data_IF_838201935211
#
_entry.id   IF_838201935211
#
_cell.length_a   1.000
_cell.length_b   1.000
_cell.length_c   1.000
_cell.angle_alpha   90.00
_cell.angle_beta   90.00
_cell.angle_gamma   90.00
#
_symmetry.space_group_name_H-M   'P 1'
#
loop_
_entity.id
_entity.type
_entity.pdbx_description
1 polymer ?
#
# COMPACT_ATOMS: atom_id res chain seq x y z
N UNK A 1 55.38 -41.84 8.28
CA UNK A 1 55.17 -40.91 9.23
C UNK A 1 53.79 -39.98 8.03
N UNK A 2 52.59 -39.94 8.75
CA UNK A 2 51.88 -39.46 10.32
C UNK A 2 51.12 -40.00 9.86
N UNK A 3 50.15 -40.83 10.31
CA UNK A 3 48.81 -41.25 10.75
C UNK A 3 48.50 -40.82 11.36
N UNK A 4 47.57 -39.45 11.69
CA UNK A 4 46.85 -38.42 12.37
C UNK A 4 45.40 -37.84 12.08
N UNK A 5 45.46 -37.89 11.04
CA UNK A 5 44.52 -37.07 10.66
C UNK A 5 42.88 -37.75 10.42
N UNK A 6 42.68 -38.78 10.74
CA UNK A 6 41.44 -39.42 10.90
C UNK A 6 40.41 -39.64 11.47
N UNK A 7 40.73 -39.05 12.59
CA UNK A 7 39.95 -39.25 13.74
C UNK A 7 39.07 -38.24 14.29
N UNK A 8 39.42 -36.79 13.33
CA UNK A 8 38.67 -35.71 13.74
C UNK A 8 37.27 -35.72 12.60
N UNK A 9 37.24 -36.18 11.89
CA UNK A 9 35.75 -36.18 10.94
C UNK A 9 34.54 -37.13 11.26
N UNK A 10 35.23 -38.34 11.90
CA UNK A 10 33.73 -39.33 12.93
C UNK A 10 32.86 -38.20 13.43
N UNK A 11 33.31 -37.16 14.48
CA UNK A 11 32.97 -36.94 15.23
C UNK A 11 32.20 -35.56 14.99
N UNK A 12 31.83 -35.43 13.93
CA UNK A 12 30.45 -34.46 13.65
C UNK A 12 29.61 -34.94 12.89
N UNK A 13 29.00 -35.75 12.56
CA UNK A 13 27.99 -36.88 12.41
C UNK A 13 27.13 -37.26 13.28
N UNK A 14 26.96 -37.19 14.61
CA UNK A 14 26.43 -37.49 15.51
C UNK A 14 25.21 -36.61 16.57
N UNK A 15 25.10 -35.33 16.19
CA UNK A 15 24.22 -34.72 16.69
C UNK A 15 23.36 -34.17 15.62
N UNK A 16 22.97 -34.76 14.69
CA UNK A 16 21.58 -34.20 13.93
C UNK A 16 20.55 -35.11 14.41
N UNK A 17 20.14 -35.77 15.30
CA UNK A 17 18.60 -36.18 15.70
C UNK A 17 18.06 -34.73 16.24
N UNK A 18 17.68 -34.24 15.04
CA UNK A 18 16.77 -32.97 15.19
C UNK A 18 15.09 -33.66 15.51
N UNK A 19 14.91 -33.22 16.70
CA UNK A 19 13.60 -33.25 17.12
C UNK A 19 12.56 -32.55 15.82
N UNK A 20 11.82 -33.31 15.16
CA UNK A 20 11.04 -32.98 14.56
C UNK A 20 9.43 -32.23 14.88
N UNK A 21 9.92 -31.09 15.68
CA UNK A 21 9.11 -29.97 16.15
C UNK A 21 7.95 -29.50 15.10
N UNK A 22 6.96 -30.30 15.34
CA UNK A 22 6.23 -29.32 13.77
C UNK A 22 6.39 -27.58 14.47
N UNK A 23 7.23 -27.13 13.21
CA UNK A 23 7.36 -25.80 13.36
C UNK A 23 5.88 -24.69 13.61
N UNK A 24 5.86 -24.40 14.67
CA UNK A 24 4.63 -23.09 14.83
C UNK A 24 5.09 -21.94 13.86
N UNK A 25 4.27 -21.50 13.06
CA UNK A 25 4.08 -20.43 12.69
C UNK A 25 4.14 -18.98 13.19
N UNK A 26 4.29 -18.52 14.46
CA UNK A 26 3.52 -17.18 14.68
C UNK A 26 3.12 -16.36 14.32
N UNK A 27 1.98 -15.56 14.30
CA UNK A 27 1.51 -14.74 13.78
C UNK A 27 2.17 -13.00 13.83
N UNK A 28 2.91 -13.12 15.04
CA UNK A 28 3.80 -11.97 14.59
C UNK A 28 5.47 -11.93 13.73
N UNK A 29 5.81 -13.60 13.29
CA UNK A 29 6.51 -13.31 12.44
C UNK A 29 6.67 -13.72 11.30
N UNK A 30 4.95 -14.56 10.94
CA UNK A 30 4.09 -14.35 9.54
C UNK A 30 4.24 -12.88 9.02
N UNK A 31 3.59 -11.85 10.13
CA UNK A 31 3.79 -10.04 9.56
C UNK A 31 5.04 -9.94 9.54
N UNK A 32 5.81 -10.06 10.30
CA UNK A 32 7.34 -9.75 9.98
C UNK A 32 7.87 -10.32 8.72
N UNK A 33 7.33 -11.62 7.60
CA UNK A 33 7.99 -11.44 6.68
C UNK A 33 7.06 -10.98 5.63
N UNK A 34 6.09 -10.72 5.85
CA UNK A 34 4.50 -9.56 5.00
C UNK A 34 5.50 -8.52 5.01
N UNK A 35 5.59 -7.72 6.07
CA UNK A 35 6.01 -6.10 5.91
C UNK A 35 7.61 -6.16 5.79
N UNK A 36 8.67 -7.17 5.91
CA UNK A 36 9.80 -7.09 5.43
C UNK A 36 10.21 -6.99 3.64
N UNK A 37 9.33 -8.54 2.77
CA UNK A 37 9.93 -9.30 2.19
C UNK A 37 8.43 -9.24 0.53
N UNK A 38 7.29 -9.07 1.43
CA UNK A 38 6.50 -8.78 0.10
C UNK A 38 6.56 -8.04 -0.66
N UNK A 39 6.47 -8.35 -2.09
CA UNK A 39 6.52 -7.29 -3.18
C UNK A 39 5.76 -6.11 -3.28
N UNK A 40 4.45 -6.28 -3.07
CA UNK A 40 3.55 -4.92 -2.84
C UNK A 40 3.96 -4.03 -1.75
N UNK A 41 4.83 -4.53 -0.66
CA UNK A 41 5.34 -3.50 0.28
C UNK A 41 6.31 -2.98 -0.38
N UNK A 42 7.10 -3.92 -0.76
CA UNK A 42 8.63 -3.35 -1.72
C UNK A 42 8.32 -2.19 -2.45
N UNK A 43 6.85 -2.74 -3.36
CA UNK A 43 5.90 -1.60 -4.41
C UNK A 43 5.66 -0.35 -3.67
N UNK A 44 4.83 -0.44 -2.48
CA UNK A 44 4.75 0.90 -1.77
C UNK A 44 5.57 1.17 -1.65
N UNK A 45 7.04 1.32 -1.25
CA UNK A 45 7.96 2.13 -0.49
C UNK A 45 8.88 2.88 -2.21
N UNK A 46 8.25 2.26 -3.16
CA UNK A 46 8.74 2.78 -4.54
C UNK A 46 7.76 4.22 -4.65
N UNK A 47 6.48 4.91 -4.06
CA UNK A 47 6.21 5.77 -3.90
C UNK A 47 6.68 7.06 -3.51
N UNK A 48 7.87 6.59 -2.62
CA UNK A 48 8.46 7.63 -1.37
C UNK A 48 9.98 8.05 -2.71
N UNK A 49 10.12 7.62 -3.25
CA UNK A 49 11.32 7.51 -4.39
C UNK A 49 10.65 7.87 -5.38
N UNK A 50 9.65 7.92 -6.28
CA UNK A 50 8.80 8.39 -7.36
C UNK A 50 8.31 10.07 -6.39
N UNK A 51 8.05 10.22 -5.45
CA UNK A 51 8.06 11.92 -4.96
C UNK A 51 9.11 12.51 -5.02
N UNK A 52 10.05 11.96 -4.38
CA UNK A 52 11.65 12.67 -4.50
C UNK A 52 12.29 12.64 -5.92
N UNK A 53 11.94 11.82 -6.89
CA UNK A 53 12.65 12.35 -8.47
C UNK A 53 11.15 13.39 -9.03
N UNK A 54 10.06 13.52 -8.85
CA UNK A 54 9.60 14.11 -9.33
C UNK A 54 9.52 15.88 -8.34
N UNK A 55 9.98 15.22 -7.15
CA UNK A 55 10.71 17.12 -6.94
C UNK A 55 11.89 17.46 -7.31
N UNK A 56 12.93 16.63 -7.21
CA UNK A 56 13.78 16.22 -8.73
C UNK A 56 13.59 17.54 -9.97
N UNK A 57 12.52 16.48 -10.80
CA UNK A 57 11.90 17.04 -11.98
C UNK A 57 11.39 18.35 -11.78
N UNK A 58 10.99 18.72 -10.81
CA UNK A 58 10.13 19.99 -10.81
C UNK A 58 11.04 21.21 -10.38
N UNK A 59 12.20 20.66 -9.97
CA UNK A 59 13.41 21.71 -9.37
C UNK A 59 14.22 21.85 -10.92
N UNK A 60 14.18 21.24 -11.96
CA UNK A 60 14.77 21.02 -13.43
C UNK A 60 13.95 22.20 -14.11
N UNK A 61 13.20 22.53 -14.08
CA UNK A 61 12.32 24.12 -14.26
C UNK A 61 13.34 25.00 -14.31
N UNK A 62 13.98 25.09 -13.10
CA UNK A 62 15.22 26.15 -12.94
C UNK A 62 16.84 26.26 -12.94
N UNK A 63 16.58 25.29 -13.51
CA UNK A 63 17.92 24.62 -14.33
C UNK A 63 18.69 25.76 -15.61
N UNK A 64 19.90 26.26 -15.91
CA UNK A 64 20.27 26.85 -16.50
C UNK A 64 20.38 25.98 -17.85
N UNK A 65 19.70 26.80 -18.80
CA UNK A 65 19.79 26.23 -20.50
C UNK A 65 20.76 27.20 -21.64
N UNK A 66 21.31 25.90 -22.22
CA UNK A 66 22.12 26.74 -23.22
C UNK A 66 21.36 26.19 -24.70
N UNK A 67 20.75 27.25 -25.02
CA UNK A 67 20.67 27.16 -26.21
C UNK A 67 21.29 27.77 -27.48
N UNK A 68 21.41 27.29 -28.42
CA UNK A 68 22.00 27.08 -29.87
C UNK A 68 21.39 27.14 -31.34
N UNK A 69 20.76 28.32 -31.80
CA UNK A 69 19.88 28.20 -33.23
C UNK A 69 20.89 28.54 -34.05
N UNK A 70 21.30 27.75 -35.36
CA UNK A 70 22.28 27.88 -36.54
C UNK A 70 21.42 27.70 -37.78
N UNK A 71 21.06 28.52 -38.52
CA UNK A 71 20.51 28.83 -40.08
C UNK A 71 21.02 29.31 -40.97
N UNK A 72 21.74 28.67 -41.81
CA UNK A 72 21.78 28.80 -43.01
C UNK A 72 21.12 28.80 -44.80
N UNK A 73 21.04 29.80 -45.41
CA UNK A 73 20.63 29.58 -46.46
C UNK A 73 21.33 30.15 -47.74
N UNK A 74 21.56 29.00 -48.32
CA UNK A 74 22.39 29.20 -49.65
C UNK A 74 21.56 29.00 -50.93
N UNK A 75 21.00 29.70 -52.13
CA UNK A 75 20.27 29.24 -53.17
C UNK A 75 21.05 29.98 -54.21
N UNK A 76 21.19 29.45 -55.58
CA UNK A 76 21.68 29.75 -56.52
C UNK A 76 22.83 30.71 -56.77
N UNK A 77 23.99 29.64 -56.07
CA UNK A 77 25.14 30.66 -55.42
C UNK A 77 25.19 31.69 -55.03
N UNK A 78 24.42 31.98 -53.85
CA UNK A 78 24.25 33.45 -53.22
C UNK A 78 23.64 32.89 -51.70
N UNK A 79 25.05 33.35 -51.16
CA UNK A 79 24.76 33.04 -49.57
C UNK A 79 23.17 34.24 -49.37
N UNK A 80 22.17 33.60 -49.14
CA UNK A 80 21.26 34.63 -48.45
C UNK A 80 21.75 35.50 -46.70
N UNK A 81 21.85 34.08 -46.01
CA UNK A 81 22.02 34.24 -44.53
C UNK A 81 22.81 33.15 -44.36
N UNK A 82 23.55 33.72 -43.02
CA UNK A 82 24.38 32.69 -42.04
C UNK A 82 23.95 33.14 -40.61
N UNK A 83 23.29 32.82 -39.80
CA UNK A 83 22.27 33.11 -38.49
C UNK A 83 23.17 32.06 -37.47
N UNK A 84 23.93 32.40 -36.53
CA UNK A 84 24.51 32.20 -35.54
C UNK A 84 23.92 32.92 -34.22
N UNK A 85 22.81 32.11 -32.99
CA UNK A 85 22.45 32.90 -32.15
C UNK A 85 22.81 31.60 -31.08
N UNK A 86 23.45 31.78 -30.36
CA UNK A 86 23.77 30.81 -28.83
C UNK A 86 22.87 32.00 -28.13
N UNK A 87 22.60 31.64 -26.82
CA UNK A 87 22.08 32.30 -25.62
C UNK A 87 22.27 31.05 -24.26
N UNK A 88 22.46 31.61 -23.13
CA UNK A 88 22.66 30.67 -21.75
C UNK A 88 21.52 31.59 -21.19
N UNK A 89 20.30 31.13 -20.51
CA UNK A 89 19.22 31.93 -19.62
C UNK A 89 19.22 31.00 -18.12
N UNK A 90 19.25 31.73 -17.47
CA UNK A 90 18.97 31.08 -16.12
C UNK A 90 17.72 31.69 -15.17
N UNK A 91 16.62 30.75 -15.25
CA UNK A 91 15.48 31.14 -14.85
C UNK A 91 15.74 31.14 -12.75
N UNK A 92 15.08 32.16 -12.29
CA UNK A 92 15.27 32.25 -10.97
C UNK A 92 13.91 32.06 -10.10
N UNK A 93 13.64 31.97 -9.19
CA UNK A 93 12.28 31.04 -8.77
C UNK A 93 11.18 32.60 -8.61
N UNK A 94 11.55 34.09 -8.57
CA UNK A 94 10.97 35.04 -8.70
C UNK A 94 10.09 35.15 -10.25
N UNK A 95 10.29 34.70 -11.41
CA UNK A 95 10.44 34.60 -12.90
C UNK A 95 11.25 35.39 -13.44
N UNK A 96 12.20 35.84 -13.03
CA UNK A 96 13.09 36.67 -13.15
C UNK A 96 13.81 35.65 -13.98
N UNK A 97 14.78 36.15 -15.20
CA UNK A 97 15.49 35.20 -15.93
C UNK A 97 16.63 36.37 -16.43
N UNK A 98 17.91 35.53 -15.92
CA UNK A 98 19.23 36.21 -16.33
C UNK A 98 19.62 35.57 -17.85
N UNK A 99 19.50 36.28 -18.77
CA UNK A 99 20.45 35.98 -20.11
C UNK A 99 21.81 36.28 -20.73
N UNK A 100 21.95 35.51 -21.01
CA UNK A 100 23.37 35.77 -21.96
C UNK A 100 23.24 35.22 -23.39
N UNK A 101 24.11 35.90 -24.81
CA UNK A 101 23.66 35.55 -25.52
C UNK A 101 24.94 36.42 -26.41
N UNK A 102 24.62 35.67 -27.18
CA UNK A 102 26.20 36.04 -28.60
C UNK A 102 25.48 35.58 -30.11
N UNK A 103 25.08 36.63 -30.36
CA UNK A 103 24.86 36.59 -32.13
C UNK A 103 26.26 36.86 -33.23
N UNK A 104 26.24 36.28 -33.98
CA UNK A 104 26.94 36.28 -35.07
C UNK A 104 26.38 35.96 -36.60
N UNK A 105 25.69 36.82 -37.41
CA UNK A 105 24.60 37.18 -37.92
C UNK A 105 25.00 37.87 -39.26
N UNK A 106 25.28 37.12 -40.72
CA UNK A 106 26.20 37.57 -41.19
C UNK A 106 24.79 37.41 -43.34
N UNK A 107 25.25 37.87 -44.09
CA UNK A 107 24.04 37.89 -45.39
C UNK A 107 23.58 38.86 -46.08
N UNK A 108 23.20 38.94 -47.26
CA UNK A 108 22.65 39.75 -48.15
C UNK A 108 21.43 40.08 -47.80
N UNK A 109 20.50 38.63 -47.42
CA UNK A 109 18.88 39.41 -47.26
C UNK A 109 19.05 38.84 -45.69
N UNK A 110 19.07 39.69 -45.13
CA UNK A 110 19.12 39.48 -42.98
C UNK A 110 18.29 40.92 -43.29
N UNK A 111 17.33 40.38 -41.94
CA UNK A 111 16.23 42.05 -41.67
C UNK A 111 17.70 42.76 -40.83
N UNK A 112 17.20 44.04 -40.93
CA UNK A 112 18.52 45.31 -40.35
C UNK A 112 18.84 45.19 -38.57
N UNK A 113 17.53 44.91 -38.10
CA UNK A 113 17.43 44.65 -36.46
C UNK A 113 18.10 43.39 -36.02
N UNK A 114 18.45 42.42 -37.45
CA UNK A 114 19.18 40.97 -36.90
C UNK A 114 20.68 41.23 -37.74
N UNK A 115 21.53 42.36 -37.99
CA UNK A 115 22.62 42.00 -38.45
C UNK A 115 23.11 42.39 -36.92
N UNK A 116 24.32 42.15 -36.78
CA UNK A 116 25.76 41.99 -35.81
C UNK A 116 26.82 42.39 -36.51
N UNK A 117 27.80 43.39 -35.66
CA UNK A 117 29.33 43.69 -36.12
C UNK A 117 30.31 42.44 -36.74
N UNK A 118 30.73 42.61 -37.28
CA UNK A 118 31.91 41.25 -37.79
C UNK A 118 32.44 40.41 -36.87
N UNK A 119 32.34 40.64 -35.60
CA UNK A 119 33.28 39.76 -34.27
C UNK A 119 32.12 39.12 -33.94
N UNK A 120 30.28 39.45 -34.18
CA UNK A 120 29.06 39.19 -33.67
C UNK A 120 29.09 40.17 -32.39
N UNK A 121 27.93 39.74 -31.91
CA UNK A 121 27.28 40.69 -30.42
C UNK A 121 27.30 39.95 -29.82
N UNK A 122 27.85 40.27 -28.19
CA UNK A 122 27.03 39.89 -26.55
C UNK A 122 26.10 40.28 -26.32
N UNK A 123 25.55 40.02 -25.53
CA UNK A 123 24.22 40.31 -24.69
C UNK A 123 24.35 39.65 -23.42
N UNK A 124 23.97 40.96 -22.34
CA UNK A 124 24.10 40.12 -20.95
C UNK A 124 22.71 40.95 -20.64
N UNK A 125 21.58 40.14 -20.07
CA UNK A 125 20.66 41.20 -19.63
C UNK A 125 19.40 40.20 -18.66
N UNK A 126 19.11 41.00 -18.33
CA UNK A 126 17.50 40.42 -17.44
C UNK A 126 16.33 40.42 -18.09
N UNK A 127 15.55 39.70 -17.92
CA UNK A 127 14.07 40.12 -18.45
C UNK A 127 13.42 39.53 -16.76
N UNK A 128 12.12 40.77 -16.37
CA UNK A 128 11.63 40.40 -14.96
C UNK A 128 10.38 40.99 -15.79
N UNK A 129 8.93 39.85 -15.42
CA UNK A 129 7.70 39.57 -15.12
C UNK A 129 6.91 40.93 -14.21
N UNK A 130 6.49 41.97 -14.50
CA UNK A 130 6.04 42.91 -13.17
C UNK A 130 4.94 42.68 -13.05
N UNK A 131 4.25 41.84 -13.99
CA UNK A 131 2.58 41.55 -13.32
C UNK A 131 2.60 40.00 -13.38
N UNK A 132 1.94 39.04 -14.26
CA UNK A 132 1.54 37.63 -14.02
C UNK A 132 3.17 37.38 -14.24
N UNK A 133 3.18 36.46 -13.02
CA UNK A 133 4.60 35.28 -12.66
C UNK A 133 5.66 35.75 -11.74
N UNK A 134 5.56 37.27 -11.31
CA UNK A 134 6.56 37.74 -10.37
C UNK A 134 6.35 36.78 -9.04
N UNK A 135 4.77 36.95 -8.10
CA UNK A 135 5.23 36.48 -7.10
C UNK A 135 4.59 35.07 -6.98
N UNK A 136 3.72 34.98 -8.03
CA UNK A 136 3.08 33.12 -8.44
C UNK A 136 3.71 32.89 -10.17
N UNK A 137 3.87 31.79 -9.51
CA UNK A 137 4.42 31.26 -11.07
C UNK A 137 4.42 29.80 -11.73
N UNK A 138 4.38 29.26 -12.62
CA UNK A 138 4.17 28.04 -13.04
C UNK A 138 5.30 26.97 -12.11
N UNK A 139 6.64 27.35 -12.47
CA UNK A 139 7.99 26.99 -11.74
C UNK A 139 7.81 26.71 -10.14
N UNK A 140 7.44 27.74 -9.28
CA UNK A 140 7.26 27.75 -8.02
C UNK A 140 6.03 26.86 -7.88
N UNK A 141 5.02 27.31 -8.27
CA UNK A 141 3.92 26.14 -7.93
C UNK A 141 3.99 24.59 -7.70
N UNK A 142 4.65 24.72 -9.13
CA UNK A 142 5.42 22.92 -9.79
C UNK A 142 6.24 22.39 -8.30
N UNK A 143 7.28 22.85 -7.71
CA UNK A 143 7.63 23.08 -6.90
C UNK A 143 7.23 23.03 -5.51
N UNK A 144 6.28 23.48 -5.32
CA UNK A 144 5.32 23.36 -4.01
C UNK A 144 4.84 22.44 -4.30
N UNK A 145 4.18 22.00 -5.18
CA UNK A 145 3.06 20.61 -5.18
C UNK A 145 4.09 19.32 -5.07
N UNK A 146 4.97 19.22 -5.68
CA UNK A 146 5.68 18.42 -5.69
C UNK A 146 7.04 18.55 -4.01
N UNK A 147 6.80 19.33 -3.91
CA UNK A 147 6.99 18.84 -2.07
C UNK A 147 5.94 18.34 -0.95
N UNK A 148 4.72 18.98 -1.29
CA UNK A 148 2.83 18.12 -1.38
C UNK A 148 2.95 16.66 -1.45
N UNK A 149 3.52 16.85 -2.26
CA UNK A 149 3.62 15.11 -3.31
C UNK A 149 4.64 14.26 -2.12
N UNK A 150 5.58 14.62 -1.65
CA UNK A 150 6.17 13.70 -0.54
C UNK A 150 5.53 13.10 0.24
N UNK A 151 4.30 13.92 0.98
CA UNK A 151 3.59 13.71 2.17
C UNK A 151 2.30 13.22 1.19
N UNK A 152 2.08 13.28 0.43
CA UNK A 152 0.90 12.44 -0.17
C UNK A 152 1.62 11.18 -0.03
N UNK A 153 2.50 10.66 -1.36
CA UNK A 153 3.29 9.67 -1.49
C UNK A 153 3.31 8.89 -0.20
N UNK A 154 3.90 9.18 1.03
CA UNK A 154 4.06 8.93 2.21
C UNK A 154 2.46 8.26 2.27
N UNK A 155 1.57 8.99 2.44
CA UNK A 155 0.32 8.70 3.14
C UNK A 155 -0.12 7.64 2.32
N UNK A 156 -0.13 7.79 1.07
CA UNK A 156 -0.64 6.47 0.23
C UNK A 156 0.11 5.30 0.22
N UNK A 157 1.48 5.32 0.82
CA UNK A 157 2.50 3.76 0.76
C UNK A 157 1.91 3.72 2.33
N UNK A 158 1.70 4.25 3.25
CA UNK A 158 1.22 3.97 4.50
C UNK A 158 -0.86 3.21 4.42
N UNK A 159 -1.39 4.05 3.45
CA UNK A 159 -2.81 2.83 3.23
C UNK A 159 -2.33 2.03 2.26
N UNK A 160 -1.62 1.49 1.56
CA UNK A 160 -1.70 0.40 0.82
C UNK A 160 -0.56 -0.52 1.91
N UNK A 161 0.37 -0.18 2.61
CA UNK A 161 0.80 -1.07 3.36
C UNK A 161 -0.34 -1.31 4.50
N UNK A 162 -0.93 -0.96 5.22
CA UNK A 162 -2.44 -1.38 6.00
C UNK A 162 -3.15 -2.17 5.38
N UNK A 163 -3.46 -2.26 3.77
CA UNK A 163 -4.24 -2.81 2.81
C UNK A 163 -3.57 -4.18 2.90
N UNK A 164 -2.59 -4.30 2.53
CA UNK A 164 -1.28 -5.92 2.21
C UNK A 164 -1.31 -6.41 4.13
N UNK A 165 -1.28 -5.58 4.82
CA UNK A 165 -1.43 -6.30 6.34
C UNK A 165 -2.80 -6.88 6.56
N UNK A 166 -3.86 -6.35 6.25
CA UNK A 166 -5.13 -6.51 6.54
C UNK A 166 -5.18 -8.03 5.56
N UNK A 167 -5.28 -7.90 4.25
CA UNK A 167 -5.29 -8.58 3.58
C UNK A 167 -4.61 -10.42 3.55
N UNK A 168 -3.41 -10.06 3.98
CA UNK A 168 -2.17 -11.21 4.35
C UNK A 168 -2.66 -12.01 6.19
N UNK A 169 -3.65 -10.62 6.93
CA UNK A 169 -3.97 -10.90 8.38
C UNK A 169 -5.38 -12.23 7.78
N UNK A 170 -5.91 -11.59 7.11
CA UNK A 170 -6.80 -12.34 6.92
C UNK A 170 -6.71 -13.84 6.27
N UNK A 171 -5.84 -14.08 5.87
CA UNK A 171 -5.05 -15.53 4.77
C UNK A 171 -4.87 -16.28 5.91
N UNK A 172 -4.15 -15.55 6.81
CA UNK A 172 -3.59 -16.53 7.86
C UNK A 172 -4.64 -16.75 8.45
N UNK A 173 -5.94 -16.12 9.00
CA UNK A 173 -6.68 -15.94 10.27
C UNK A 173 -7.69 -17.32 9.67
N UNK A 174 -7.74 -17.24 7.90
CA UNK A 174 -8.47 -18.46 7.22
C UNK A 174 -7.62 -19.83 7.24
N UNK A 175 -6.31 -19.93 7.14
CA UNK A 175 -5.78 -20.85 7.15
C UNK A 175 -5.89 -21.68 9.12
N UNK A 176 -5.66 -20.52 9.89
CA UNK A 176 -5.70 -20.95 11.06
C UNK A 176 -7.13 -22.01 11.70
N UNK A 177 -8.48 -21.54 11.01
CA UNK A 177 -9.72 -21.68 10.78
C UNK A 177 -9.49 -23.38 10.05
N UNK A 178 -9.29 -23.18 9.19
CA UNK A 178 -9.44 -24.44 8.43
C UNK A 178 -7.94 -25.78 9.17
N UNK A 179 -7.11 -25.06 9.49
CA UNK A 179 -6.51 -26.19 10.48
C UNK A 179 -7.31 -26.37 11.55
N UNK A 180 -7.51 -25.50 12.49
CA UNK A 180 -8.44 -26.16 13.42
C UNK A 180 -9.62 -26.88 12.81
N UNK A 181 -10.45 -26.91 12.30
CA UNK A 181 -11.55 -27.70 11.68
C UNK A 181 -11.11 -29.28 11.23
N UNK A 182 -9.71 -28.85 10.32
CA UNK A 182 -9.13 -30.61 10.52
C UNK A 182 -9.16 -30.92 11.24
N UNK A 183 -8.43 -30.70 12.26
CA UNK A 183 -7.95 -31.36 13.83
C UNK A 183 -9.43 -31.88 14.91
N UNK A 184 -10.42 -30.95 14.67
CA UNK A 184 -11.74 -31.47 15.30
C UNK A 184 -12.36 -32.74 14.29
N UNK A 185 -12.19 -32.47 13.12
CA UNK A 185 -13.02 -34.16 12.14
C UNK A 185 -12.09 -34.85 12.16
N UNK A 186 -10.83 -34.72 12.16
CA UNK A 186 -9.83 -36.26 12.56
C UNK A 186 -10.23 -36.72 14.12
N UNK A 187 -10.65 -36.30 14.81
CA UNK A 187 -10.50 -36.38 16.21
C UNK A 187 -12.21 -37.18 16.13
N UNK A 188 -13.33 -37.04 15.48
CA UNK A 188 -14.37 -37.24 15.59
C UNK A 188 -14.68 -38.99 14.67
N UNK A 189 -13.56 -38.49 13.59
CA UNK A 189 -13.54 -39.44 11.88
C UNK A 189 -13.11 -40.69 13.67
N UNK A 190 -11.79 -40.13 14.12
CA UNK A 190 -11.04 -41.45 15.11
C UNK A 190 -12.33 -42.02 16.24
N UNK A 191 -13.18 -41.22 17.06
CA UNK A 191 -14.08 -42.05 17.97
C UNK A 191 -15.27 -42.47 16.93
N UNK A 192 -15.93 -42.26 15.82
CA UNK A 192 -16.96 -42.80 14.80
C UNK A 192 -16.31 -44.28 14.90
N UNK A 193 -14.92 -44.44 14.15
CA UNK A 193 -14.48 -45.46 13.69
C UNK A 193 -14.09 -46.19 14.89
N UNK A 194 -13.90 -46.30 16.02
CA UNK A 194 -13.87 -46.76 17.45
C UNK A 194 -15.27 -47.17 17.88
N UNK A 195 -16.24 -46.37 17.76
CA UNK A 195 -17.78 -46.71 17.83
C UNK A 195 -18.12 -47.80 17.34
N UNK A 196 -18.13 -47.76 15.77
CA UNK A 196 -18.36 -48.21 14.64
C UNK A 196 -17.77 -50.26 14.81
N UNK A 197 -16.28 -50.00 15.36
CA UNK A 197 -15.54 -51.83 15.89
C UNK A 197 -16.25 -52.27 16.80
N UNK A 198 -16.77 -51.41 17.82
CA UNK A 198 -17.09 -51.85 19.16
C UNK A 198 -18.98 -52.34 19.12
N UNK A 199 -19.70 -51.56 18.08
CA UNK A 199 -21.16 -52.34 17.99
C UNK A 199 -20.76 -53.36 16.91
N UNK A 200 -19.75 -53.42 16.14
CA UNK A 200 -19.93 -54.48 14.93
C UNK A 200 -19.74 -55.75 16.11
N UNK A 201 -18.36 -55.98 17.20
CA UNK A 201 -18.03 -56.58 18.19
C UNK A 201 -19.78 -57.37 19.13
N UNK A 202 -20.32 -56.36 19.44
CA UNK A 202 -21.77 -56.05 20.26
C UNK A 202 -22.63 -57.18 19.34
N UNK A 203 -22.90 -56.92 18.20
CA UNK A 203 -23.87 -57.49 16.94
C UNK A 203 -23.28 -58.87 17.01
N UNK A 204 -21.66 -59.98 16.38
CA UNK A 204 -20.94 -60.63 16.63
C UNK A 204 -21.70 -61.60 17.77
N UNK A 205 -21.46 -60.65 19.12
CA UNK A 205 -22.18 -61.69 20.35
C UNK A 205 -23.97 -61.79 20.37
N UNK A 206 -24.46 -60.86 19.61
CA UNK A 206 -25.86 -61.06 19.71
C UNK A 206 -26.58 -60.07 20.23
N UNK A 207 -25.93 -59.14 21.16
CA UNK A 207 -26.22 -57.85 22.02
C UNK A 207 -26.57 -57.15 21.12
N UNK A 208 -26.53 -56.81 20.19
CA UNK A 208 -26.99 -55.49 18.99
C UNK A 208 -27.60 -55.90 17.83
N UNK A 209 -28.59 -55.56 17.61
CA UNK A 209 -29.34 -55.76 16.12
C UNK A 209 -28.60 -55.16 14.76
N UNK A 210 -28.42 -55.94 13.99
CA UNK A 210 -27.61 -56.00 12.54
C UNK A 210 -27.76 -54.52 12.26
N UNK A 211 -28.82 -53.70 11.77
CA UNK A 211 -29.50 -52.32 12.35
C UNK A 211 -28.13 -51.21 12.26
N UNK A 212 -27.91 -51.54 14.12
CA UNK A 212 -26.87 -50.30 14.29
C UNK A 212 -25.64 -50.65 13.79
N UNK A 213 -25.11 -51.47 13.21
CA UNK A 213 -23.51 -51.49 12.20
C UNK A 213 -24.00 -50.52 11.14
N UNK A 214 -25.11 -50.69 10.42
CA UNK A 214 -25.57 -49.76 9.25
C UNK A 214 -25.49 -48.25 9.33
N UNK A 215 -26.29 -48.01 11.22
CA UNK A 215 -26.48 -46.66 11.44
C UNK A 215 -24.51 -46.31 11.74
N UNK A 216 -24.18 -47.05 12.39
CA UNK A 216 -22.39 -46.66 12.88
C UNK A 216 -22.05 -46.52 11.36
N UNK A 217 -21.76 -47.64 10.36
CA UNK A 217 -20.91 -47.06 9.17
C UNK A 217 -21.54 -45.87 8.24
N UNK A 218 -23.00 -45.54 8.27
CA UNK A 218 -23.59 -44.06 8.22
C UNK A 218 -22.52 -42.95 8.79
N UNK A 219 -22.27 -42.69 9.78
CA UNK A 219 -21.47 -41.77 11.10
C UNK A 219 -19.94 -42.04 10.19
N UNK A 220 -19.79 -42.81 10.15
CA UNK A 220 -18.12 -43.29 10.07
C UNK A 220 -17.75 -42.52 8.38
N UNK A 221 -18.74 -43.06 7.28
CA UNK A 221 -18.75 -42.23 5.68
C UNK A 221 -19.00 -40.74 5.60
N UNK A 222 -19.95 -40.43 6.94
CA UNK A 222 -20.20 -38.95 6.99
C UNK A 222 -18.79 -38.15 7.47
N UNK A 223 -18.15 -38.39 8.67
CA UNK A 223 -17.01 -38.00 9.24
C UNK A 223 -15.89 -38.13 8.07
N UNK A 224 -16.09 -39.18 7.28
CA UNK A 224 -14.30 -39.21 6.60
C UNK A 224 -14.88 -37.98 5.68
N UNK A 225 -16.07 -37.70 4.81
CA UNK A 225 -16.90 -36.74 4.08
C UNK A 225 -16.85 -35.33 4.48
N UNK A 226 -16.64 -35.48 5.68
CA UNK A 226 -16.15 -33.89 6.24
C UNK A 226 -14.74 -33.64 6.32
N UNK A 227 -14.15 -34.77 6.64
CA UNK A 227 -12.50 -34.49 6.63
C UNK A 227 -12.14 -34.23 5.56
N UNK A 228 -12.73 -35.13 4.22
CA UNK A 228 -11.84 -34.46 3.28
C UNK A 228 -12.42 -33.26 2.45
N UNK A 229 -13.23 -32.12 2.52
CA UNK A 229 -13.96 -31.36 2.54
C UNK A 229 -12.93 -30.44 3.34
N UNK A 230 -12.75 -30.89 5.04
CA UNK A 230 -12.12 -29.57 5.86
C UNK A 230 -10.72 -29.75 4.63
N UNK A 231 -9.80 -30.78 4.53
CA UNK A 231 -8.43 -31.16 4.23
C UNK A 231 -8.66 -30.49 2.66
N UNK A 232 -9.29 -30.33 1.52
CA UNK A 232 -9.23 -29.64 0.80
C UNK A 232 -9.50 -27.65 1.16
N UNK A 233 -10.29 -27.74 2.17
CA UNK A 233 -10.27 -26.26 2.28
C UNK A 233 -8.84 -25.63 3.42
N UNK A 234 -8.44 -26.82 3.88
CA UNK A 234 -7.18 -26.34 4.28
C UNK A 234 -5.55 -26.05 3.30
N UNK A 235 -5.88 -27.07 2.38
CA UNK A 235 -5.19 -26.67 1.48
C UNK A 235 -5.03 -25.84 0.69
N UNK A 236 -5.88 -25.16 0.13
CA UNK A 236 -6.54 -23.90 -0.52
C UNK A 236 -6.21 -22.87 0.12
N UNK A 237 -6.43 -22.61 1.73
CA UNK A 237 -5.89 -21.61 2.54
C UNK A 237 -4.62 -21.73 2.68
N UNK A 238 -4.12 -22.81 2.96
CA UNK A 238 -2.37 -22.63 2.78
C UNK A 238 -1.53 -22.02 1.73
N UNK A 239 -2.25 -22.73 0.75
CA UNK A 239 -2.03 -22.11 -0.83
C UNK A 239 -2.03 -20.28 -1.02
N UNK A 240 -3.42 -20.24 -0.59
CA UNK A 240 -3.90 -18.72 -0.50
C UNK A 240 -2.54 -17.74 0.48
N UNK A 241 -2.13 -18.40 1.60
CA UNK A 241 -1.47 -17.71 1.91
C UNK A 241 0.01 -17.70 2.20
N UNK A 242 0.77 -19.17 1.59
CA UNK A 242 1.98 -18.66 0.54
C UNK A 242 1.96 -17.42 -0.41
N UNK A 243 1.33 -17.08 -0.81
CA UNK A 243 1.00 -15.57 -1.73
C UNK A 243 1.90 -14.55 -0.80
N UNK A 244 1.53 -14.42 0.26
CA UNK A 244 1.82 -13.50 1.63
C UNK A 244 3.31 -13.89 1.74
N UNK A 245 4.00 -15.07 1.82
CA UNK A 245 5.67 -15.14 1.97
C UNK A 245 6.51 -15.26 0.96
N UNK A 246 7.63 -14.58 1.78
CA UNK A 246 8.28 -14.18 0.28
C UNK A 246 9.46 -14.27 1.03
N UNK A 247 10.70 -14.86 0.04
CA UNK A 247 12.30 -14.36 0.90
C UNK A 247 12.64 -12.73 0.24
N UNK A 248 14.22 -12.38 0.92
CA UNK A 248 15.26 -11.81 0.44
C UNK A 248 14.73 -11.16 -0.91
N UNK A 249 14.83 -12.91 -2.08
CA UNK A 249 14.98 -12.88 -3.56
C UNK A 249 13.95 -12.58 -4.66
N UNK A 250 12.52 -12.06 -3.52
CA UNK A 250 11.34 -12.08 -4.15
C UNK A 250 10.73 -13.48 -4.96
N UNK A 251 11.37 -14.83 -3.79
CA UNK A 251 11.14 -16.04 -4.29
C UNK A 251 9.57 -15.75 -2.99
N UNK A 252 8.59 -16.66 -4.06
CA UNK A 252 7.60 -17.06 -3.63
C UNK A 252 7.69 -18.52 -1.93
N UNK A 253 7.17 -18.42 -0.96
CA UNK A 253 7.18 -19.41 -0.42
C UNK A 253 6.31 -20.36 -0.07
N UNK A 254 6.46 -21.56 -0.57
CA UNK A 254 5.38 -22.87 -0.07
C UNK A 254 5.38 -22.74 1.52
N UNK A 255 3.82 -23.13 1.87
CA UNK A 255 3.25 -23.73 3.58
C UNK A 255 3.91 -24.96 3.66
N UNK A 256 4.73 -25.17 3.98
CA UNK A 256 5.17 -26.91 4.44
C UNK A 256 3.69 -27.67 4.92
N UNK A 257 3.35 -28.78 4.94
CA UNK A 257 2.56 -29.18 5.32
C UNK A 257 2.84 -29.51 7.02
N UNK A 258 4.36 -29.53 7.28
CA UNK A 258 4.45 -29.67 8.93
C UNK A 258 4.14 -28.64 9.58
N UNK A 259 4.22 -26.85 8.86
CA UNK A 259 3.95 -26.30 9.46
C UNK A 259 2.84 -25.98 9.81
N UNK A 260 2.10 -25.29 11.60
CA UNK A 260 0.95 -25.45 12.46
C UNK A 260 0.94 -24.07 12.51
N UNK A 261 -0.24 -23.28 12.47
CA UNK A 261 -0.32 -21.90 13.01
C UNK A 261 -0.54 -21.69 14.76
N UNK A 262 -0.49 -20.69 15.03
CA UNK A 262 -0.20 -20.12 16.29
C UNK A 262 -1.39 -20.87 17.26
N UNK A 263 -0.86 -21.93 17.94
CA UNK A 263 -2.18 -22.37 19.05
C UNK A 263 -2.97 -21.14 20.18
N UNK A 264 -2.21 -20.33 20.04
CA UNK A 264 -3.04 -19.83 21.68
C UNK A 264 -3.31 -18.07 20.77
N UNK A 265 -3.16 -17.99 19.05
CA UNK A 265 -3.81 -16.54 18.37
C UNK A 265 -4.26 -15.64 19.40
N UNK A 266 -5.33 -15.76 20.43
CA UNK A 266 -6.48 -15.36 20.82
C UNK A 266 -6.00 -14.66 21.84
N UNK A 267 -4.63 -14.90 22.39
CA UNK A 267 -3.75 -13.82 23.85
C UNK A 267 -3.12 -12.95 23.18
N UNK A 268 -2.45 -13.67 21.92
CA UNK A 268 -1.14 -13.06 21.23
C UNK A 268 -1.30 -11.68 20.10
N UNK A 269 -2.93 -11.82 19.70
CA UNK A 269 -3.56 -10.94 18.63
C UNK A 269 -3.27 -9.63 18.51
N UNK A 270 -3.96 -9.42 20.04
CA UNK A 270 -3.92 -7.84 20.75
C UNK A 270 -2.80 -7.21 21.06
N UNK A 271 -1.53 -7.90 21.70
CA UNK A 271 -0.76 -7.54 22.12
C UNK A 271 -0.03 -6.99 20.73
N UNK A 272 0.33 -8.00 19.52
CA UNK A 272 0.94 -8.16 18.29
C UNK A 272 0.17 -7.01 17.32
N UNK A 273 -0.96 -6.58 17.57
CA UNK A 273 -1.77 -5.38 16.72
C UNK A 273 -1.70 -4.43 17.20
N UNK A 274 -1.26 -4.42 19.22
CA UNK A 274 -1.09 -3.11 19.89
C UNK A 274 -2.05 -3.04 20.00
N UNK A 275 -3.40 -3.48 20.12
CA UNK A 275 -4.95 -2.97 19.99
C UNK A 275 -5.58 -1.78 20.84
N UNK A 276 -5.01 -2.54 22.12
CA UNK A 276 -5.37 -2.01 23.53
C UNK A 276 -5.09 -0.16 23.88
N UNK A 277 -4.00 0.76 22.60
CA UNK A 277 -4.03 1.60 22.63
C UNK A 277 -4.52 2.52 23.21
N UNK A 278 -5.27 3.11 24.15
CA UNK A 278 -5.94 4.15 24.86
C UNK A 278 -5.86 5.48 24.31
N UNK A 279 -4.94 5.49 23.11
CA UNK A 279 -5.27 6.43 22.48
C UNK A 279 -6.60 7.11 21.77
N UNK A 280 -6.89 8.16 22.36
CA UNK A 280 -8.45 8.62 21.00
C UNK A 280 -7.97 8.77 19.88
N UNK A 281 -8.98 7.49 19.24
CA UNK A 281 -8.37 8.13 17.64
C UNK A 281 -9.02 9.28 16.69
N UNK A 282 -7.75 10.17 16.29
CA UNK A 282 -8.11 11.28 15.97
C UNK A 282 -7.98 10.90 14.68
N UNK A 283 -9.14 11.52 13.47
CA UNK A 283 -9.32 11.03 12.37
C UNK A 283 -8.36 12.01 11.52
N UNK A 284 -7.37 12.89 11.93
CA UNK A 284 -6.50 13.92 11.19
C UNK A 284 -5.47 13.27 11.28
N UNK A 285 -5.25 12.17 12.11
CA UNK A 285 -3.96 11.69 11.86
C UNK A 285 -3.69 10.18 10.76
N UNK A 286 -4.92 9.61 10.27
CA UNK A 286 -5.08 8.72 9.80
C UNK A 286 -4.68 9.16 8.31
N UNK A 287 -4.24 8.71 7.74
CA UNK A 287 -3.45 8.53 6.61
C UNK A 287 -3.89 8.90 4.91
N UNK A 288 -5.29 8.69 5.12
CA UNK A 288 -6.84 8.85 4.30
C UNK A 288 -6.91 10.24 4.44
N UNK A 289 -7.10 10.87 5.51
CA UNK A 289 -7.75 12.03 6.13
C UNK A 289 -6.32 12.79 5.42
N UNK A 290 -5.11 12.83 5.92
CA UNK A 290 -4.24 13.16 5.23
C UNK A 290 -3.19 13.58 4.05
N UNK A 291 -4.12 12.27 3.74
CA UNK A 291 -3.90 12.30 1.90
C UNK A 291 -4.84 13.49 1.31
N UNK A 292 -6.09 13.43 1.32
CA UNK A 292 -7.09 14.43 0.82
C UNK A 292 -7.10 15.88 1.16
N UNK A 293 -6.09 16.10 2.47
CA UNK A 293 -6.08 17.32 3.09
C UNK A 293 -4.56 18.40 2.43
N UNK A 294 -3.76 17.03 2.02
CA UNK A 294 -2.74 17.08 1.01
C UNK A 294 -3.04 17.70 -0.43
N UNK A 295 -4.06 16.90 -0.77
CA UNK A 295 -4.01 16.92 -2.04
C UNK A 295 -5.40 18.65 -2.48
N UNK A 296 -6.07 18.84 -0.79
CA UNK A 296 -6.54 20.26 -1.17
C UNK A 296 -5.20 21.44 -0.76
N UNK A 297 -4.56 21.11 -0.47
CA UNK A 297 -3.01 22.24 -0.23
C UNK A 297 -2.53 22.18 -1.86
N UNK A 298 -2.88 20.90 -2.52
CA UNK A 298 -2.24 21.55 -3.83
C UNK A 298 -3.13 21.95 -4.46
N UNK A 299 -4.43 21.69 -4.61
CA UNK A 299 -5.84 22.78 -5.05
C UNK A 299 -5.58 24.02 -5.02
N UNK A 300 -5.37 24.50 -3.80
CA UNK A 300 -5.29 26.10 -3.74
C UNK A 300 -4.00 26.50 -4.19
N UNK A 301 -2.84 25.68 -4.23
CA UNK A 301 -1.61 26.69 -4.78
C UNK A 301 -2.13 26.49 -6.57
N UNK A 302 -2.86 25.62 -7.04
CA UNK A 302 -3.11 25.67 -8.49
C UNK A 302 -3.88 26.80 -8.51
N UNK A 303 -5.12 26.92 -7.50
CA UNK A 303 -6.07 27.86 -7.39
C UNK A 303 -5.27 29.58 -7.78
N UNK A 304 -4.02 29.37 -6.53
CA UNK A 304 -3.18 30.98 -6.87
C UNK A 304 -2.38 31.31 -7.62
N UNK A 305 -1.97 29.78 -8.48
CA UNK A 305 -1.75 30.22 -10.00
C UNK A 305 -2.96 30.81 -11.05
N UNK A 306 -3.83 30.25 -10.79
CA UNK A 306 -5.11 30.60 -11.69
C UNK A 306 -5.75 31.60 -11.68
N UNK A 307 -5.48 32.56 -9.89
CA UNK A 307 -5.98 34.25 -10.10
C UNK A 307 -4.67 35.01 -9.89
N UNK A 308 -3.45 34.17 -10.21
CA UNK A 308 -2.49 35.31 -10.86
C UNK A 308 -2.65 35.48 -12.32
N UNK A 309 -3.42 34.31 -12.94
CA UNK A 309 -3.33 34.76 -14.43
C UNK A 309 -4.89 35.67 -15.24
N UNK A 310 -5.40 35.76 -13.84
CA UNK A 310 -6.30 37.43 -13.99
C UNK A 310 -5.19 39.13 -14.08
N UNK A 311 -4.14 38.68 -13.40
CA UNK A 311 -2.87 39.94 -14.08
C UNK A 311 -2.42 40.28 -15.42
N UNK A 312 -2.78 41.42 -16.27
CA UNK A 312 -1.76 41.34 -17.07
C UNK A 312 -0.32 41.01 -17.55
N UNK A 313 0.18 40.30 -17.81
CA UNK A 313 1.64 39.98 -18.38
C UNK A 313 2.64 41.45 -18.83
N UNK A 314 3.40 41.91 -18.42
CA UNK A 314 4.05 42.83 -17.98
C UNK A 314 5.56 42.32 -17.88
N UNK A 315 6.23 42.03 -19.01
CA UNK A 315 7.81 41.35 -19.20
C UNK A 315 8.90 43.06 -19.52
N UNK A 316 9.59 43.21 -18.88
CA UNK A 316 10.26 44.50 -18.92
C UNK A 316 11.96 43.58 -19.10
N UNK A 317 12.29 43.49 -20.24
CA UNK A 317 13.88 42.95 -20.49
C UNK A 317 15.20 44.55 -20.75
N UNK A 318 15.95 44.35 -20.31
CA UNK A 318 17.49 44.94 -20.63
C UNK A 318 18.42 43.88 -20.43
N UNK A 319 18.78 44.48 -22.02
CA UNK A 319 20.09 44.02 -22.00
C UNK A 319 21.42 44.93 -22.63
N UNK A 320 22.48 44.81 -21.95
CA UNK A 320 23.61 45.38 -22.20
C UNK A 320 23.95 45.09 -23.51
N UNK A 321 24.98 45.19 -24.09
CA UNK A 321 25.34 45.19 -25.50
C UNK A 321 26.53 45.31 -25.78
N UNK A 322 27.64 44.44 -26.29
CA UNK A 322 29.21 44.74 -26.57
C UNK A 322 29.59 43.47 -27.36
N UNK A 323 30.48 44.37 -28.47
CA UNK A 323 31.12 43.28 -28.93
C UNK A 323 32.37 42.27 -28.50
N UNK A 324 32.51 41.11 -28.68
CA UNK A 324 33.12 40.63 -27.79
C UNK A 324 34.39 41.29 -27.37
N UNK A 325 35.29 41.88 -28.58
CA UNK A 325 36.62 42.60 -28.05
C UNK A 325 36.37 43.63 -27.11
N UNK A 326 35.75 44.21 -26.66
CA UNK A 326 35.40 45.68 -25.78
C UNK A 326 34.03 44.81 -24.33
N UNK A 327 33.95 43.78 -24.24
CA UNK A 327 33.52 43.35 -23.16
C UNK A 327 33.29 43.87 -21.82
N UNK A 328 34.53 44.59 -21.44
CA UNK A 328 34.82 45.01 -20.40
C UNK A 328 35.02 46.47 -20.57
N UNK A 329 34.66 46.39 -21.16
CA UNK A 329 34.45 48.67 -21.52
C UNK A 329 33.03 48.79 -21.56
N UNK A 330 32.09 48.94 -20.18
CA UNK A 330 30.68 49.30 -20.06
C UNK A 330 30.43 50.73 -20.99
N UNK A 331 29.32 50.84 -21.94
CA UNK A 331 29.21 51.57 -22.53
C UNK A 331 27.33 51.83 -21.85
N UNK A 332 26.94 52.56 -21.27
CA UNK A 332 25.67 52.79 -20.90
C UNK A 332 24.93 52.97 -21.63
N UNK A 333 25.44 53.32 -23.14
CA UNK A 333 24.36 53.75 -24.58
C UNK A 333 24.21 52.58 -25.38
N UNK A 334 25.12 51.42 -24.87
CA UNK A 334 24.67 50.26 -25.71
C UNK A 334 24.15 49.39 -25.24
N UNK A 335 22.50 49.56 -25.11
CA UNK A 335 21.58 48.96 -24.10
C UNK A 335 20.47 48.27 -25.57
N UNK A 336 19.79 46.85 -25.08
CA UNK A 336 18.50 47.08 -26.01
C UNK A 336 17.47 47.05 -24.51
N UNK A 337 16.59 47.84 -24.79
CA UNK A 337 15.33 47.84 -23.45
C UNK A 337 13.85 47.01 -24.43
N UNK A 338 13.37 46.30 -24.11
CA UNK A 338 12.37 45.69 -24.37
C UNK A 338 11.34 45.20 -23.05
N UNK A 339 9.76 46.36 -23.78
CA UNK A 339 8.69 46.02 -22.72
C UNK A 339 7.95 45.39 -23.61
N UNK A 340 7.38 44.11 -23.18
CA UNK A 340 6.41 43.25 -23.64
C UNK A 340 4.60 43.11 -22.67
N UNK A 341 3.76 44.04 -23.23
CA UNK A 341 2.31 43.92 -22.40
C UNK A 341 1.35 42.82 -23.01
N UNK A 342 0.38 42.28 -22.40
CA UNK A 342 -0.30 41.14 -23.08
C UNK A 342 -1.43 41.52 -22.11
N UNK A 343 -2.94 41.69 -22.39
CA UNK A 343 -3.94 41.22 -21.74
C UNK A 343 -5.05 40.69 -22.31
N UNK A 344 -5.37 39.46 -22.03
CA UNK A 344 -7.19 39.34 -22.78
C UNK A 344 -8.17 40.40 -22.32
N UNK A 345 -8.79 41.28 -22.82
CA UNK A 345 -9.67 42.24 -22.82
C UNK A 345 -10.70 41.70 -21.74
N UNK A 346 -11.68 40.11 -22.01
CA UNK A 346 -12.67 39.72 -21.20
C UNK A 346 -12.26 39.09 -20.40
N UNK A 347 -10.95 38.60 -20.58
CA UNK A 347 -10.81 37.33 -19.01
C UNK A 347 -11.57 36.57 -19.18
N UNK A 348 -12.18 35.71 -20.12
CA UNK A 348 -13.29 34.51 -19.81
C UNK A 348 -12.88 33.54 -19.66
N UNK A 349 -11.48 33.42 -20.24
CA UNK A 349 -11.18 31.98 -19.92
C UNK A 349 -9.85 31.63 -18.80
N UNK A 350 -9.75 33.03 -18.18
CA UNK A 350 -9.05 33.02 -16.73
C UNK A 350 -9.76 33.27 -15.56
N UNK A 351 -11.04 33.79 -15.67
CA UNK A 351 -12.03 33.90 -14.84
C UNK A 351 -12.43 32.44 -14.82
N UNK A 352 -13.15 31.45 -15.83
CA UNK A 352 -13.61 30.12 -15.57
C UNK A 352 -12.84 29.48 -14.77
N UNK A 353 -11.41 29.55 -15.54
CA UNK A 353 -10.40 28.80 -15.01
C UNK A 353 -10.20 28.99 -13.28
N UNK A 354 -10.05 30.04 -12.90
CA UNK A 354 -10.36 30.50 -11.53
C UNK A 354 -11.43 29.80 -10.77
N UNK A 355 -12.56 30.03 -10.95
CA UNK A 355 -13.84 29.68 -10.73
C UNK A 355 -13.93 28.17 -10.51
N UNK A 356 -13.24 27.51 -11.81
CA UNK A 356 -13.27 25.96 -11.78
C UNK A 356 -12.45 25.37 -10.71
N UNK A 357 -11.79 25.81 -10.21
CA UNK A 357 -10.38 25.74 -9.31
C UNK A 357 -10.76 25.81 -7.84
N UNK A 358 -12.08 27.04 -7.70
CA UNK A 358 -12.63 26.99 -6.77
C UNK A 358 -13.66 25.80 -6.24
N UNK A 359 -14.59 25.63 -7.43
CA UNK A 359 -15.04 24.76 -7.87
C UNK A 359 -14.78 23.41 -6.94
N UNK A 360 -13.17 22.66 -7.75
CA UNK A 360 -12.52 21.91 -7.01
C UNK A 360 -12.39 21.62 -5.76
N UNK A 361 -12.01 22.68 -4.98
CA UNK A 361 -11.37 23.01 -3.69
C UNK A 361 -12.67 22.68 -3.09
N UNK A 362 -13.53 23.29 -3.20
CA UNK A 362 -15.25 23.21 -2.51
C UNK A 362 -15.57 21.63 -2.74
N UNK A 363 -15.39 20.81 -3.53
CA UNK A 363 -16.01 19.25 -3.72
C UNK A 363 -14.89 18.88 -2.68
N UNK A 364 -13.97 18.98 -3.39
CA UNK A 364 -13.38 18.08 -2.33
C UNK A 364 -12.49 18.38 -0.62
N UNK A 365 -13.18 19.38 -0.43
CA UNK A 365 -14.01 19.59 1.13
C UNK A 365 -14.90 18.69 1.75
N UNK A 366 -15.93 18.75 1.04
CA UNK A 366 -16.98 18.26 1.01
C UNK A 366 -16.73 16.48 1.24
N UNK A 367 -15.83 16.66 0.07
CA UNK A 367 -15.26 14.62 0.11
C UNK A 367 -14.98 14.44 1.39
N UNK A 368 -13.70 15.42 1.76
CA UNK A 368 -13.18 15.23 2.95
C UNK A 368 -13.77 15.16 4.27
N UNK A 369 -15.01 15.95 4.65
CA UNK A 369 -15.75 16.10 5.61
C UNK A 369 -16.73 14.78 5.72
N UNK A 370 -17.13 14.71 4.32
CA UNK A 370 -17.58 12.89 4.15
C UNK A 370 -17.01 11.96 4.84
N UNK A 371 -15.49 11.33 4.26
CA UNK A 371 -14.54 10.54 4.76
C UNK A 371 -14.55 10.73 5.90
N UNK A 372 -14.11 11.58 6.35
CA UNK A 372 -14.06 11.78 8.08
C UNK A 372 -15.51 11.19 8.77
N UNK A 373 -16.08 11.73 8.82
CA UNK A 373 -17.27 10.81 9.25
C UNK A 373 -17.30 9.76 9.49
N UNK A 374 -17.05 9.52 7.79
CA UNK A 374 -17.41 8.02 7.31
C UNK A 374 -16.35 7.13 8.23
N UNK A 375 -15.00 7.89 8.28
CA UNK A 375 -14.09 6.43 9.00
C UNK A 375 -14.59 6.86 10.78
N UNK A 376 -14.90 8.04 11.36
CA UNK A 376 -15.20 7.73 12.79
C UNK A 376 -16.08 6.85 12.96
N UNK A 377 -17.50 6.58 12.01
CA UNK A 377 -18.67 5.82 12.47
C UNK A 377 -18.20 4.72 11.99
N UNK A 378 -16.94 4.01 10.96
CA UNK A 378 -16.54 2.96 11.13
C UNK A 378 -15.61 2.41 11.82
N UNK A 379 -14.66 3.24 12.92
CA UNK A 379 -13.88 3.02 14.20
C UNK A 379 -15.03 2.49 15.04
N UNK A 380 -15.97 3.30 15.18
CA UNK A 380 -16.78 2.97 16.53
C UNK A 380 -17.36 1.93 16.20
N UNK A 381 -18.42 1.74 14.91
CA UNK A 381 -18.45 0.62 14.48
C UNK A 381 -17.98 -0.54 15.18
N UNK A 382 -16.86 -0.58 14.32
CA UNK A 382 -15.88 -2.01 14.55
C UNK A 382 -16.03 -1.98 16.22
N UNK A 383 -15.71 -0.85 16.75
CA UNK A 383 -15.08 -1.42 17.96
C UNK A 383 -16.35 -2.20 18.91
N UNK A 384 -17.59 -1.12 18.90
CA UNK A 384 -19.12 -2.45 19.19
C UNK A 384 -19.11 -3.81 18.36
N UNK A 385 -18.34 -4.04 17.03
CA UNK A 385 -18.80 -5.35 16.93
C UNK A 385 -17.93 -6.00 17.51
N UNK A 386 -15.88 -5.62 18.25
CA UNK A 386 -15.46 -6.17 18.56
C UNK A 386 -15.79 -6.65 20.06
N UNK A 387 -16.58 -5.54 20.77
CA UNK A 387 -17.41 -6.10 22.25
C UNK A 387 -18.22 -6.84 22.24
N UNK A 388 -19.29 -7.08 21.26
CA UNK A 388 -20.73 -7.95 20.84
C UNK A 388 -19.58 -9.33 20.62
N UNK A 389 -18.48 -9.58 19.91
CA UNK A 389 -18.15 -10.74 19.42
C UNK A 389 -17.53 -11.56 20.26
N UNK A 390 -16.43 -10.70 21.44
CA UNK A 390 -16.02 -10.92 22.55
C UNK A 390 -17.31 -11.87 23.62
N UNK A 391 -18.56 -11.04 23.82
CA UNK A 391 -19.49 -11.41 24.21
C UNK A 391 -20.14 -12.67 23.60
N UNK A 392 -20.34 -12.80 22.45
CA UNK A 392 -21.09 -14.32 21.54
C UNK A 392 -19.99 -15.39 21.87
N UNK A 393 -19.07 -15.26 21.91
CA UNK A 393 -17.69 -15.93 21.94
C UNK A 393 -17.65 -16.61 23.29
N UNK A 394 -18.17 -15.98 24.34
CA UNK A 394 -17.98 -16.67 26.04
C UNK A 394 -19.32 -17.27 25.95
N UNK A 395 -20.66 -16.93 25.08
CA UNK A 395 -21.88 -18.02 25.20
C UNK A 395 -21.37 -19.23 23.93
N UNK A 396 -20.60 -19.14 22.87
CA UNK A 396 -20.33 -20.50 22.00
C UNK A 396 -19.19 -21.32 22.82
N UNK A 397 -18.71 -20.64 24.29
CA UNK A 397 -17.24 -21.34 24.73
C UNK A 397 -18.50 -22.08 25.86
N UNK A 398 -19.45 -21.61 26.80
CA UNK A 398 -20.30 -22.37 27.34
C UNK A 398 -21.36 -23.20 26.79
N UNK A 399 -21.63 -23.06 25.46
CA UNK A 399 -22.47 -23.77 24.61
C UNK A 399 -21.83 -25.29 24.08
N UNK A 400 -20.14 -25.32 24.03
CA UNK A 400 -19.53 -26.39 23.64
C UNK A 400 -19.30 -27.36 25.49
N UNK A 401 -18.89 -26.39 25.85
CA UNK A 401 -18.70 -27.00 27.52
C UNK A 401 -20.45 -28.15 27.80
N UNK A 402 -21.41 -27.09 27.77
CA UNK A 402 -22.96 -27.73 27.86
C UNK A 402 -22.91 -29.19 27.12
N UNK A 403 -22.48 -28.94 26.17
CA UNK A 403 -22.80 -29.90 24.70
C UNK A 403 -21.87 -31.19 24.79
N UNK A 404 -20.91 -30.99 25.63
CA UNK A 404 -20.11 -32.29 26.02
C UNK A 404 -19.55 -32.33 26.79
N UNK A 405 -20.66 -31.88 28.28
CA UNK A 405 -21.02 -32.46 29.30
C UNK A 405 -22.21 -33.60 29.23
N UNK A 406 -23.40 -33.23 28.14
CA UNK A 406 -24.63 -33.78 27.95
C UNK A 406 -23.94 -34.78 26.75
N UNK A 407 -22.93 -35.43 25.83
CA UNK A 407 -22.04 -36.25 25.49
C UNK A 407 -22.10 -37.38 26.08
N UNK A 408 -21.14 -36.49 27.37
CA UNK A 408 -20.38 -37.37 28.34
C UNK A 408 -21.63 -38.20 29.11
N UNK A 409 -22.75 -37.52 29.44
CA UNK A 409 -24.21 -38.02 30.30
C UNK A 409 -24.83 -39.52 29.28
N UNK A 410 -24.61 -38.90 27.74
CA UNK A 410 -25.42 -39.76 27.27
C UNK A 410 -24.38 -41.48 26.77
N UNK A 411 -23.16 -40.93 26.68
CA UNK A 411 -21.96 -42.25 26.84
C UNK A 411 -22.65 -42.93 28.28
N UNK A 412 -22.67 -42.38 28.69
CA UNK A 412 -22.60 -43.24 30.47
C UNK A 412 -23.85 -44.16 30.13
N UNK A 413 -25.31 -43.33 30.25
CA UNK A 413 -26.72 -43.97 29.67
C UNK A 413 -26.37 -44.96 28.58
N UNK A 414 -25.88 -44.83 27.75
CA UNK A 414 -25.45 -46.18 26.46
C UNK A 414 -24.66 -46.99 26.55
N UNK A 415 -23.57 -46.91 28.17
CA UNK A 415 -23.01 -48.41 28.31
C UNK A 415 -23.47 -48.80 29.25
N UNK A 416 -24.73 -48.24 30.00
CA UNK A 416 -25.80 -49.21 30.94
C UNK A 416 -26.64 -49.58 30.19
N UNK A 417 -27.03 -49.61 28.95
CA UNK A 417 -28.01 -49.72 28.08
C UNK A 417 -29.09 -49.46 28.23
N UNK A 418 -29.30 -47.77 28.93
CA UNK A 418 -30.39 -47.00 28.72
C UNK A 418 -30.68 -45.85 28.14
N UNK A 419 -29.50 -45.82 26.72
CA UNK A 419 -29.66 -45.09 25.51
C UNK A 419 -29.37 -46.01 24.23
N UNK A 420 -29.38 -45.10 23.52
CA UNK A 420 -29.54 -45.73 21.79
C UNK A 420 -28.41 -44.91 21.02
N UNK A 421 -27.57 -45.73 19.89
CA UNK A 421 -26.78 -44.78 19.04
C UNK A 421 -27.15 -44.01 18.01
N UNK A 422 -28.55 -44.07 18.13
CA UNK A 422 -29.27 -42.63 17.80
C UNK A 422 -29.26 -41.41 18.92
N UNK A 423 -29.45 -41.25 19.97
CA UNK A 423 -28.71 -40.39 20.50
C UNK A 423 -27.77 -39.60 20.84
N UNK A 424 -26.93 -40.62 20.94
CA UNK A 424 -25.64 -40.51 20.73
C UNK A 424 -24.93 -39.94 19.40
N UNK A 425 -25.57 -40.14 18.45
CA UNK A 425 -24.83 -39.82 17.21
C UNK A 425 -25.47 -38.11 17.47
N UNK A 426 -26.96 -38.20 17.69
CA UNK A 426 -27.54 -36.77 17.85
C UNK A 426 -26.84 -35.80 18.47
N UNK A 427 -26.89 -36.21 19.75
CA UNK A 427 -25.78 -34.91 20.83
C UNK A 427 -24.23 -34.97 20.42
N UNK A 428 -23.33 -35.90 19.53
CA UNK A 428 -22.26 -35.66 19.12
C UNK A 428 -22.49 -34.87 17.83
N UNK A 429 -23.52 -34.82 16.99
CA UNK A 429 -23.39 -33.71 15.84
C UNK A 429 -23.58 -32.57 16.58
N UNK A 430 -24.24 -32.18 17.69
CA UNK A 430 -24.89 -30.92 18.41
C UNK A 430 -23.46 -30.38 18.84
N UNK A 431 -22.63 -31.39 19.56
CA UNK A 431 -21.39 -30.79 19.95
C UNK A 431 -20.54 -30.34 18.80
N UNK A 432 -20.36 -31.37 17.73
CA UNK A 432 -19.40 -31.20 16.60
C UNK A 432 -19.58 -29.18 15.85
N UNK A 433 -21.51 -28.94 15.80
CA UNK A 433 -21.88 -27.98 15.37
C UNK A 433 -21.50 -26.85 15.87
N UNK A 434 -21.50 -26.90 17.22
CA UNK A 434 -21.43 -25.93 18.51
C UNK A 434 -19.55 -25.41 18.47
N UNK A 435 -18.45 -26.55 18.46
CA UNK A 435 -17.33 -26.55 18.03
C UNK A 435 -17.17 -25.55 16.73
N UNK A 436 -17.50 -26.17 16.06
CA UNK A 436 -17.45 -25.51 14.24
C UNK A 436 -18.06 -24.13 14.56
N UNK A 437 -18.97 -23.83 15.11
CA UNK A 437 -19.29 -22.54 15.59
C UNK A 437 -18.58 -21.83 16.01
N UNK A 438 -17.77 -22.31 17.29
CA UNK A 438 -16.85 -21.38 17.82
C UNK A 438 -15.87 -21.41 17.60
N UNK A 439 -15.21 -22.30 16.53
CA UNK A 439 -13.72 -21.88 15.88
C UNK A 439 -14.07 -20.53 14.46
N UNK A 440 -15.46 -20.77 14.14
CA UNK A 440 -15.73 -19.52 13.34
C UNK A 440 -15.84 -18.16 13.65
N UNK A 441 -16.55 -17.85 15.15
CA UNK A 441 -16.65 -17.31 16.37
C UNK A 441 -15.59 -16.41 16.36
N UNK A 442 -14.16 -17.39 16.81
CA UNK A 442 -12.66 -17.34 16.71
C UNK A 442 -12.83 -16.37 15.31
N UNK A 443 -12.72 -17.06 14.73
CA UNK A 443 -12.38 -16.01 13.38
C UNK A 443 -12.72 -15.04 12.91
N UNK A 444 -13.78 -14.82 13.23
CA UNK A 444 -14.40 -13.26 13.28
C UNK A 444 -14.19 -12.35 14.04
N UNK A 445 -13.98 -12.73 15.29
CA UNK A 445 -13.05 -11.71 16.51
C UNK A 445 -11.41 -11.18 15.53
N UNK A 446 -10.69 -12.05 15.21
CA UNK A 446 -9.25 -11.87 14.29
C UNK A 446 -10.20 -11.18 13.46
N UNK A 447 -10.92 -11.07 12.50
CA UNK A 447 -11.05 -10.27 11.53
C UNK A 447 -11.75 -8.86 11.97
N UNK A 448 -12.43 -8.84 13.12
CA UNK A 448 -13.31 -7.50 13.98
C UNK A 448 -11.35 -6.76 14.04
N UNK A 449 -10.48 -7.32 14.83
CA UNK A 449 -9.56 -7.00 15.52
C UNK A 449 -8.77 -6.39 14.34
N UNK A 450 -7.98 -6.95 13.47
CA UNK A 450 -7.27 -6.12 11.94
C UNK A 450 -8.17 -5.36 10.98
N UNK A 451 -9.40 -5.66 11.23
CA UNK A 451 -10.23 -4.42 10.39
C UNK A 451 -10.20 -3.07 11.32
N UNK A 452 -10.39 -3.09 12.75
CA UNK A 452 -10.31 -1.89 13.96
C UNK A 452 -8.45 -1.35 13.43
N UNK A 453 -7.62 -2.22 14.00
CA UNK A 453 -6.20 -2.12 13.67
C UNK A 453 -6.15 -1.08 11.94
N UNK A 454 -6.55 -1.29 10.89
CA UNK A 454 -6.42 -1.06 9.49
C UNK A 454 -7.22 0.51 9.67
N UNK A 455 -8.58 0.29 10.18
CA UNK A 455 -9.16 1.75 10.78
C UNK A 455 -8.52 2.90 11.57
N UNK A 456 -7.68 2.37 12.20
CA UNK A 456 -6.55 3.52 13.13
C UNK A 456 -5.73 4.58 12.07
N UNK A 457 -5.38 3.05 10.67
CA UNK A 457 -4.55 3.76 10.31
C UNK A 457 -2.88 4.30 10.51
N UNK A 458 -2.59 3.54 11.51
CA UNK A 458 -1.48 3.43 11.96
C UNK A 458 -0.50 2.15 11.62
N UNK A 459 0.27 1.98 10.40
CA UNK A 459 0.95 0.51 9.87
C UNK A 459 2.31 1.22 11.05
N UNK A 460 2.79 -0.01 11.53
CA UNK A 460 3.77 -0.82 12.20
C UNK A 460 4.71 -1.17 11.48
N UNK A 461 5.38 -0.40 10.25
CA UNK A 461 6.51 -1.05 9.12
C UNK A 461 7.64 -0.50 9.68
#
# INVERSE_FOLDING_TARGET
>A
MSKKNSFLIALFFLVWNGFSQSKELTYNEFLGYVKKYHPLVKQANLNITEAQVQLMQARGAFDPKIEIDFNKKEFKDKNYYSLFNGSFKIPTWYGIEIKGAFDNNEGIYINPEMTTPNKGLTSVGISIPIGQGLFVNQRMADVRKAKLAQTLNQSERDLQALEIIHEASLRYFDWKRHYDEVQLYENYLKNAVLRYKGITQLIEQGDKPAIDSIEAGIVVKSRKLNLEDANLKLTKSRLALSNYIWTVDAIPLEISEALTPESNLKSTIEEVLNYKRTDAFMAENHPKIKSWTTKINMLEIDRKVKENALLPKLDLSYNYLSEPSYFNQYRFQDYKLGVNFSMPLFLRKERAGLKLAQLKIQDSKYFLQFERIQLENKVKAQQQEIISLKKQLNYTNSLVSDYDSMLKGEDRLFEIGESSLFVINSRENSLVSAQINNIAMENRLYTAIIGLYQSYGKPEL
#
